data_IF_383697643073
#
_entry.id   IF_383697643073
#
_cell.length_a   1.000
_cell.length_b   1.000
_cell.length_c   1.000
_cell.angle_alpha   90.00
_cell.angle_beta   90.00
_cell.angle_gamma   90.00
#
_symmetry.space_group_name_H-M   'P 1'
#
loop_
_entity.id
_entity.type
_entity.pdbx_description
1 polymer ?
#
# COMPACT_ATOMS: atom_id res chain seq x y z
N UNK A 1 -20.02 12.63 24.55
CA UNK A 1 -18.89 12.87 25.92
C UNK A 1 -17.48 12.93 24.62
N UNK A 2 -16.99 14.23 23.83
CA UNK A 2 -16.15 14.30 23.79
C UNK A 2 -15.02 14.01 24.38
N UNK A 3 -13.91 12.63 23.87
CA UNK A 3 -13.19 12.24 24.18
C UNK A 3 -11.62 13.18 24.42
N UNK A 4 -11.08 13.34 25.50
CA UNK A 4 -9.83 13.94 25.89
C UNK A 4 -8.63 13.46 24.74
N UNK A 5 -8.16 14.60 23.88
CA UNK A 5 -6.92 14.07 23.24
C UNK A 5 -5.84 13.09 24.10
N UNK A 6 -5.73 13.15 25.54
CA UNK A 6 -4.84 12.20 26.07
C UNK A 6 -5.22 10.78 25.85
N UNK A 7 -6.57 10.88 26.32
CA UNK A 7 -7.12 9.67 26.23
C UNK A 7 -7.23 8.68 24.67
N UNK A 8 -7.24 9.96 23.63
CA UNK A 8 -7.29 8.96 22.31
C UNK A 8 -5.76 8.96 22.33
N UNK A 9 -4.82 9.61 22.41
CA UNK A 9 -3.77 9.26 22.37
C UNK A 9 -3.30 8.27 22.96
N UNK A 10 -3.58 7.57 24.29
CA UNK A 10 -3.40 6.47 25.17
C UNK A 10 -3.70 5.16 24.22
N UNK A 11 -5.21 5.40 23.75
CA UNK A 11 -5.88 4.47 22.88
C UNK A 11 -5.34 3.77 21.94
N UNK A 12 -4.78 4.87 20.56
CA UNK A 12 -3.92 4.60 19.97
C UNK A 12 -2.48 4.36 19.98
N UNK A 13 -2.04 4.70 20.89
CA UNK A 13 -0.80 4.31 21.34
C UNK A 13 0.35 5.42 20.66
N UNK A 14 -0.34 6.45 20.35
CA UNK A 14 0.36 7.51 19.34
C UNK A 14 0.77 8.93 20.47
N UNK A 15 1.62 9.64 19.83
CA UNK A 15 1.65 11.30 20.81
C UNK A 15 0.65 11.79 20.40
N UNK A 16 0.14 12.45 21.60
CA UNK A 16 -0.33 14.01 21.67
C UNK A 16 -0.60 14.94 20.75
N UNK A 17 0.76 15.20 19.84
CA UNK A 17 0.98 15.75 18.65
C UNK A 17 0.33 15.09 17.69
N UNK A 18 0.51 14.09 17.13
CA UNK A 18 0.01 13.54 16.48
C UNK A 18 -1.47 13.67 16.13
N UNK A 19 -1.91 13.10 17.67
CA UNK A 19 -3.98 13.55 17.30
C UNK A 19 -4.43 14.66 17.32
N UNK A 20 -3.58 15.59 17.80
CA UNK A 20 -3.51 17.04 17.26
C UNK A 20 -3.47 17.52 15.62
N UNK A 21 -2.68 16.81 15.67
CA UNK A 21 -2.64 17.04 13.76
C UNK A 21 -3.83 16.44 12.88
N UNK A 22 -3.70 15.00 13.60
CA UNK A 22 -4.93 14.67 12.72
C UNK A 22 -6.56 15.39 12.85
N UNK A 23 -6.36 15.72 14.16
CA UNK A 23 -7.61 16.90 13.96
C UNK A 23 -7.71 18.12 13.31
N UNK A 24 -6.43 18.45 13.49
CA UNK A 24 -6.57 19.71 12.70
C UNK A 24 -6.84 19.52 10.73
N UNK A 25 -6.32 18.35 10.89
CA UNK A 25 -6.16 17.96 9.29
C UNK A 25 -7.70 17.92 8.67
N UNK A 26 -8.73 16.89 9.70
CA UNK A 26 -9.72 16.75 9.37
C UNK A 26 -10.50 17.88 9.45
N UNK A 27 -10.25 18.72 10.39
CA UNK A 27 -11.13 20.08 10.61
C UNK A 27 -10.95 20.76 9.29
N UNK A 28 -9.21 20.61 8.58
CA UNK A 28 -9.74 21.37 6.99
C UNK A 28 -9.98 20.94 6.28
N UNK A 29 -9.35 19.72 6.01
CA UNK A 29 -9.69 19.12 4.63
C UNK A 29 -10.75 17.85 4.84
N UNK A 30 -11.13 17.52 5.96
CA UNK A 30 -12.17 16.41 5.89
C UNK A 30 -11.10 14.59 6.15
N UNK A 31 -11.88 14.07 5.60
CA UNK A 31 -11.33 12.71 5.48
C UNK A 31 -10.20 12.76 4.43
N UNK A 32 -9.78 14.03 3.68
CA UNK A 32 -8.76 14.06 2.60
C UNK A 32 -7.35 14.25 3.46
N UNK A 33 -7.55 15.15 4.70
CA UNK A 33 -6.49 15.28 5.37
C UNK A 33 -5.86 14.48 6.40
N UNK A 34 -6.71 13.14 6.64
CA UNK A 34 -5.80 11.58 7.26
C UNK A 34 -5.16 11.06 6.22
N UNK A 35 -5.73 11.41 4.52
CA UNK A 35 -5.35 10.54 3.79
C UNK A 35 -3.34 10.46 3.75
N UNK A 36 -2.56 9.42 3.58
CA UNK A 36 -0.85 9.69 3.06
C UNK A 36 -0.62 10.50 2.39
N UNK A 37 -0.20 11.57 2.27
CA UNK A 37 -0.35 12.54 1.53
C UNK A 37 0.90 12.41 0.71
N UNK A 38 1.40 12.02 -0.86
CA UNK A 38 2.60 11.95 -1.49
C UNK A 38 3.23 12.78 -0.51
N UNK A 39 5.02 12.07 -0.20
CA UNK A 39 5.67 12.92 0.44
C UNK A 39 6.57 13.90 -0.75
N UNK A 40 6.23 15.45 -0.33
CA UNK A 40 7.04 16.23 -1.42
C UNK A 40 8.44 16.01 -0.86
N UNK A 41 9.14 15.34 -2.01
CA UNK A 41 10.51 15.31 -1.21
C UNK A 41 11.06 14.40 -2.80
N UNK A 42 12.39 14.40 -2.99
CA UNK A 42 13.50 13.78 -4.34
C UNK A 42 12.36 12.53 -4.15
N UNK A 43 12.06 11.89 -5.93
CA UNK A 43 11.35 10.99 -6.00
C UNK A 43 12.45 9.72 -5.68
N UNK A 44 12.45 8.92 -4.97
CA UNK A 44 13.30 8.00 -5.22
C UNK A 44 13.86 7.61 -6.39
N UNK A 45 15.16 7.55 -6.95
CA UNK A 45 15.58 6.71 -8.38
C UNK A 45 15.36 5.18 -8.30
N UNK A 46 15.61 4.85 -6.80
CA UNK A 46 15.01 3.28 -7.32
C UNK A 46 13.72 2.61 -7.37
N UNK A 47 12.34 3.70 -7.18
CA UNK A 47 10.98 3.50 -7.35
C UNK A 47 10.87 2.66 -8.35
N UNK A 48 11.47 3.27 -9.60
CA UNK A 48 11.48 3.00 -11.28
C UNK A 48 11.57 1.60 -11.95
N UNK A 49 13.27 1.20 -11.63
CA UNK A 49 13.55 -0.03 -12.31
C UNK A 49 13.96 -1.15 -11.79
N UNK A 50 12.95 -1.44 -10.65
CA UNK A 50 12.88 -3.27 -10.08
C UNK A 50 11.45 -3.72 -9.75
N UNK A 51 10.36 -2.36 -9.33
CA UNK A 51 9.05 -2.84 -9.78
C UNK A 51 8.65 -3.64 -11.03
N UNK A 52 8.92 -2.93 -11.92
CA UNK A 52 8.45 -3.49 -13.33
C UNK A 52 9.30 -4.64 -13.71
N UNK A 53 10.69 -4.61 -13.54
CA UNK A 53 11.23 -6.35 -13.51
C UNK A 53 10.74 -7.59 -12.84
N UNK A 54 10.70 -7.06 -11.50
CA UNK A 54 9.83 -8.43 -10.65
C UNK A 54 8.56 -8.69 -11.05
N UNK A 55 7.38 -7.58 -11.26
CA UNK A 55 5.89 -7.79 -12.15
C UNK A 55 6.51 -8.86 -13.34
N UNK A 56 7.38 -8.35 -14.29
CA UNK A 56 7.53 -9.17 -15.35
C UNK A 56 8.03 -10.85 -15.44
N UNK A 57 8.94 -10.37 -14.18
CA UNK A 57 9.22 -11.83 -14.21
C UNK A 57 8.23 -13.01 -13.32
N UNK A 58 7.68 -12.37 -12.87
CA UNK A 58 6.69 -12.65 -12.08
C UNK A 58 5.25 -13.56 -12.85
N UNK A 59 4.87 -12.58 -14.30
CA UNK A 59 4.26 -12.48 -14.93
C UNK A 59 4.69 -13.61 -15.99
N UNK A 60 5.73 -13.71 -16.65
CA UNK A 60 6.47 -14.91 -17.28
C UNK A 60 6.62 -16.16 -16.95
N UNK A 61 6.97 -16.18 -15.39
CA UNK A 61 6.74 -17.58 -14.56
C UNK A 61 5.06 -18.41 -14.47
N UNK A 62 4.56 -17.25 -14.47
CA UNK A 62 2.56 -17.72 -14.61
C UNK A 62 2.59 -18.21 -15.68
N UNK A 63 3.11 -17.51 -16.97
CA UNK A 63 3.11 -18.16 -18.56
C UNK A 63 3.19 -19.33 -18.63
N UNK A 64 4.41 -19.64 -18.19
CA UNK A 64 5.43 -21.05 -18.25
C UNK A 64 4.30 -22.11 -17.73
N UNK A 65 4.22 -21.93 -16.53
CA UNK A 65 3.22 -22.98 -15.77
C UNK A 65 1.90 -23.10 -16.62
N UNK A 66 1.18 -22.28 -17.16
CA UNK A 66 0.04 -22.52 -17.64
C UNK A 66 0.19 -23.43 -19.15
N UNK A 67 1.41 -23.09 -19.54
CA UNK A 67 1.44 -23.24 -20.88
C UNK A 67 1.98 -25.32 -20.44
N UNK A 68 2.64 -25.47 -19.39
CA UNK A 68 3.29 -26.57 -19.18
C UNK A 68 1.71 -27.69 -18.78
N UNK A 69 1.29 -26.93 -17.98
CA UNK A 69 -0.23 -27.40 -17.33
C UNK A 69 -1.58 -27.94 -18.81
N UNK A 70 -1.16 -26.59 -19.38
CA UNK A 70 -1.86 -27.25 -21.26
C UNK A 70 -1.69 -28.50 -21.82
N UNK A 71 -0.29 -28.24 -21.68
CA UNK A 71 0.57 -30.08 -22.69
C UNK A 71 0.48 -31.01 -21.61
N UNK A 72 0.53 -31.07 -21.00
CA UNK A 72 0.26 -32.01 -20.20
C UNK A 72 -1.40 -32.53 -19.83
N UNK A 73 -1.70 -31.73 -20.58
CA UNK A 73 -3.12 -31.64 -20.69
C UNK A 73 -4.00 -32.32 -21.69
N UNK A 74 -3.33 -31.95 -22.90
CA UNK A 74 -3.53 -32.56 -24.03
C UNK A 74 -2.46 -33.94 -24.34
N UNK A 75 -1.62 -34.43 -23.71
CA UNK A 75 -1.22 -35.39 -23.60
C UNK A 75 -1.82 -36.58 -23.40
N UNK A 76 -3.22 -35.88 -21.94
CA UNK A 76 -3.59 -37.18 -21.19
C UNK A 76 -4.98 -37.01 -21.87
N UNK A 77 -5.27 -36.35 -23.28
CA UNK A 77 -6.33 -36.50 -23.83
C UNK A 77 -6.78 -37.09 -25.05
N UNK A 78 -5.42 -37.39 -25.66
CA UNK A 78 -5.05 -38.79 -26.52
C UNK A 78 -4.89 -40.11 -25.92
#
# INVERSE_FOLDING_TARGET
MEKSYEQVAQYLLQSLSAVKQWVRHYKDEGIDGLKEKQRSGRPSKARNQNHTKLLQSILAMQNNKMVAESDLKIFKTC
#
